data_IF_326945832189
#
_entry.id   IF_326945832189
#
_cell.length_a   1.000
_cell.length_b   1.000
_cell.length_c   1.000
_cell.angle_alpha   90.00
_cell.angle_beta   90.00
_cell.angle_gamma   90.00
#
_symmetry.space_group_name_H-M   'P 1'
#
loop_
_entity.id
_entity.type
_entity.pdbx_description
1 polymer ?
#
# COMPACT_ATOMS: atom_id res chain seq x y z
N UNK A 1 -10.51 -5.80 -2.91
CA UNK A 1 -8.99 -6.23 -2.41
C UNK A 1 -9.09 -7.65 -1.06
N UNK A 2 -9.13 -8.33 -1.10
CA UNK A 2 -8.85 -9.07 0.58
C UNK A 2 -7.47 -8.78 1.03
N UNK A 3 -6.74 -8.27 0.23
CA UNK A 3 -4.95 -8.30 0.61
C UNK A 3 -4.57 -7.06 1.14
N UNK A 4 -5.62 -5.63 1.08
CA UNK A 4 -5.70 -4.13 0.87
C UNK A 4 -6.14 -4.51 2.91
N UNK A 5 -5.63 -4.09 3.49
CA UNK A 5 -5.24 -4.20 4.90
C UNK A 5 -5.69 -2.72 5.53
N UNK A 6 -4.73 -1.54 4.73
CA UNK A 6 -5.23 -0.34 5.35
C UNK A 6 -5.25 0.40 4.14
N UNK A 7 -6.30 1.53 3.70
CA UNK A 7 -6.64 2.63 3.06
C UNK A 7 -6.67 3.82 3.54
N UNK A 8 -5.60 4.79 3.47
CA UNK A 8 -5.56 6.29 3.98
C UNK A 8 -5.55 6.94 2.60
N UNK A 9 -6.79 8.08 3.19
CA UNK A 9 -7.41 8.75 2.40
C UNK A 9 -6.65 10.02 2.78
N UNK A 10 -5.42 10.52 1.73
CA UNK A 10 -4.59 11.71 2.41
C UNK A 10 -4.73 12.88 1.24
N UNK A 11 -5.07 14.09 2.21
CA UNK A 11 -4.39 15.13 1.28
C UNK A 11 -3.34 15.76 0.81
N UNK A 12 -3.20 15.06 -0.39
CA UNK A 12 -1.77 15.76 -1.08
C UNK A 12 -1.98 15.38 -1.85
N UNK A 13 -0.57 15.17 -3.25
CA UNK A 13 -0.82 14.66 -4.76
C UNK A 13 -1.36 13.20 -4.92
N UNK A 14 -0.89 12.07 -4.36
CA UNK A 14 -1.45 10.98 -4.24
C UNK A 14 -2.52 11.01 -3.76
N UNK A 15 -3.35 10.60 -3.98
CA UNK A 15 -5.12 10.47 -3.53
C UNK A 15 -5.27 9.59 -2.81
N UNK A 16 -4.34 8.19 -1.90
CA UNK A 16 -5.13 7.08 -1.60
C UNK A 16 -3.26 6.59 -1.53
N UNK A 17 -3.52 6.56 0.18
CA UNK A 17 -2.36 5.16 0.34
C UNK A 17 -2.82 4.38 0.76
N UNK A 18 -2.37 3.10 0.09
CA UNK A 18 -3.47 1.83 0.51
C UNK A 18 -2.04 0.73 0.78
N UNK A 19 -1.79 0.23 1.72
CA UNK A 19 -1.20 -1.35 2.46
C UNK A 19 -1.78 -2.45 1.80
N UNK A 20 -0.73 -3.02 1.19
CA UNK A 20 -1.43 -4.52 0.51
C UNK A 20 -0.54 -5.55 1.13
N UNK A 21 -0.97 -6.63 1.25
CA UNK A 21 -0.59 -7.88 2.09
C UNK A 21 -0.03 -8.70 1.05
N UNK A 22 1.18 -9.49 0.10
CA UNK A 22 1.36 -10.10 -0.71
C UNK A 22 2.31 -11.09 0.23
N UNK A 23 2.31 -12.47 -0.47
CA UNK A 23 3.14 -13.30 -0.30
C UNK A 23 4.43 -13.34 -0.48
N UNK A 24 4.48 -12.89 -2.04
CA UNK A 24 5.37 -12.95 -2.75
C UNK A 24 5.40 -11.66 -4.02
N UNK A 25 6.35 -11.90 -4.93
CA UNK A 25 6.92 -10.80 -5.66
C UNK A 25 5.95 -11.10 -7.00
N UNK A 26 5.51 -12.21 -7.44
CA UNK A 26 4.89 -12.13 -8.61
C UNK A 26 2.67 -12.21 -8.30
N UNK A 27 2.43 -12.45 -7.47
CA UNK A 27 1.20 -11.76 -6.46
C UNK A 27 1.27 -10.53 -6.20
N UNK A 28 2.32 -9.37 -6.10
CA UNK A 28 2.39 -8.52 -6.42
C UNK A 28 2.30 -7.46 -7.48
N UNK A 29 3.10 -8.02 -8.37
CA UNK A 29 2.82 -7.58 -9.79
C UNK A 29 1.32 -7.93 -10.39
N UNK A 30 0.71 -9.07 -10.29
CA UNK A 30 -0.50 -9.23 -10.42
C UNK A 30 -1.56 -8.18 -10.20
N UNK A 31 -0.85 -7.93 -8.68
CA UNK A 31 -1.89 -6.92 -7.91
C UNK A 31 -1.71 -5.68 -8.41
N UNK A 32 -1.17 -5.41 -9.10
CA UNK A 32 0.22 -3.80 -9.12
C UNK A 32 -0.53 -3.68 -10.83
N UNK A 33 -0.65 -4.53 -11.92
CA UNK A 33 -1.81 -4.89 -13.19
C UNK A 33 -2.70 -4.19 -13.13
N UNK A 34 -3.17 -5.11 -12.09
CA UNK A 34 -5.08 -4.84 -12.00
C UNK A 34 -5.28 -3.51 -11.53
N UNK A 35 -4.38 -2.70 -10.42
CA UNK A 35 -4.47 -1.46 -10.39
C UNK A 35 -3.89 0.10 -11.31
N UNK A 36 -3.39 -0.46 -11.81
CA UNK A 36 -2.47 -0.21 -13.17
C UNK A 36 -3.61 0.58 -14.30
N UNK A 37 -4.95 -0.58 -14.32
CA UNK A 37 -6.21 -0.19 -14.84
C UNK A 37 -7.13 0.57 -14.55
N UNK A 38 -6.92 1.23 -12.57
CA UNK A 38 -7.69 2.03 -12.39
C UNK A 38 -7.22 3.39 -12.19
N UNK A 39 -5.61 3.33 -11.55
CA UNK A 39 -4.61 4.15 -11.23
C UNK A 39 -3.55 4.58 -11.60
N UNK A 40 -2.40 5.09 -11.82
CA UNK A 40 -1.29 5.24 -11.71
C UNK A 40 -1.14 4.95 -10.66
N UNK A 41 -0.60 4.05 -10.39
CA UNK A 41 0.69 3.71 -8.51
C UNK A 41 1.32 3.86 -8.81
N UNK A 42 1.95 4.67 -7.71
CA UNK A 42 3.51 4.31 -7.09
C UNK A 42 3.60 3.79 -6.30
N UNK A 43 4.31 2.48 -6.55
CA UNK A 43 4.50 1.73 -5.79
C UNK A 43 5.92 1.70 -4.60
N UNK A 44 5.46 2.03 -3.97
CA UNK A 44 6.63 1.73 -2.92
C UNK A 44 6.61 0.00 -1.82
N UNK A 45 7.85 -0.72 -1.89
CA UNK A 45 7.91 -1.88 -1.50
C UNK A 45 8.06 -1.37 -0.36
N UNK A 46 7.53 -1.91 0.69
CA UNK A 46 7.95 -1.89 2.18
C UNK A 46 8.89 -2.95 2.52
N UNK A 47 10.16 -3.21 2.56
CA UNK A 47 11.05 -4.26 3.20
C UNK A 47 11.35 -4.25 4.49
N UNK A 48 10.99 -3.74 5.42
CA UNK A 48 10.80 -3.85 6.80
C UNK A 48 9.98 -2.64 7.30
N UNK A 49 9.25 -3.06 8.18
CA UNK A 49 8.68 -1.85 9.37
C UNK A 49 8.95 -1.75 10.33
N UNK A 50 10.43 -1.36 10.71
CA UNK A 50 11.03 -1.64 12.63
C UNK A 50 10.73 -0.59 13.23
N UNK A 51 9.44 0.26 12.87
CA UNK A 51 9.28 0.87 14.03
C UNK A 51 7.35 0.76 13.48
N UNK A 52 6.50 -0.34 14.90
CA UNK A 52 5.24 -0.49 14.12
C UNK A 52 4.84 1.04 14.08
N UNK A 53 3.30 1.32 13.45
CA UNK A 53 2.52 2.45 13.47
C UNK A 53 2.04 2.84 15.79
N UNK A 54 2.31 3.58 16.11
CA UNK A 54 2.31 3.75 17.63
C UNK A 54 1.62 5.26 17.66
N UNK A 55 0.67 5.50 18.37
CA UNK A 55 0.07 6.58 18.52
C UNK A 55 1.11 7.56 19.47
N UNK A 56 1.57 8.92 18.93
CA UNK A 56 2.45 9.40 19.98
C UNK A 56 2.32 9.55 21.24
N UNK A 57 3.22 9.53 22.28
CA UNK A 57 3.28 10.01 23.60
C UNK A 57 2.45 11.37 23.87
N UNK A 58 1.36 11.29 24.67
CA UNK A 58 0.61 13.04 24.65
C UNK A 58 1.83 13.19 25.73
#
# INVERSE_FOLDING_TARGET
>A
MPECIESDKVTGEDCFVMRLVVRDIAQLDTLLDGLAEYAQCNTSVVKSSPVKRRLPPL
#
